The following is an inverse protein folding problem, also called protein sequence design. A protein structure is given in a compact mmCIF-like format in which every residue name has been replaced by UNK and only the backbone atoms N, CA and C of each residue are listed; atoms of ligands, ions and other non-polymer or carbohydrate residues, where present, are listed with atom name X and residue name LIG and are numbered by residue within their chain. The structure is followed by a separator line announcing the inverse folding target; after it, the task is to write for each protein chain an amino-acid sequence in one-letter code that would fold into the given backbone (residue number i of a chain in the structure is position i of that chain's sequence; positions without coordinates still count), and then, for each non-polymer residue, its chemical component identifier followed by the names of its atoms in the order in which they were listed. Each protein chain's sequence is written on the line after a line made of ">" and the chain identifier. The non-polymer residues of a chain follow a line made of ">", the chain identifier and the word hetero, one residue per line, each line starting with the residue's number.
data_IF_005836222227
#
_entry.id   IF_005836222227
#
_cell.length_a   1.000
_cell.length_b   1.000
_cell.length_c   1.000
_cell.angle_alpha   90.00
_cell.angle_beta   90.00
_cell.angle_gamma   90.00
#
_symmetry.space_group_name_H-M   'P 1'
#
loop_
_entity.id
_entity.type
_entity.pdbx_description
1 polymer ?
#
# COMPACT_ATOMS: atom_id res chain seq x y z
N UNK A 1 1.04 -22.70 73.83
CA UNK A 1 0.74 -22.72 72.62
C UNK A 1 1.71 -22.99 71.48
N UNK A 2 1.95 -23.79 70.74
CA UNK A 2 2.61 -24.62 69.74
C UNK A 2 2.05 -23.62 68.65
N UNK A 3 3.12 -22.44 68.00
CA UNK A 3 3.13 -22.19 66.57
C UNK A 3 3.25 -22.80 65.63
N UNK A 4 2.55 -23.56 64.94
CA UNK A 4 2.45 -24.99 63.66
C UNK A 4 3.62 -23.99 62.66
N UNK A 5 4.64 -24.16 63.00
CA UNK A 5 6.16 -23.58 61.69
C UNK A 5 5.36 -23.87 60.45
N UNK A 6 4.84 -25.01 59.96
CA UNK A 6 4.69 -25.34 58.77
C UNK A 6 3.51 -24.55 58.15
N UNK A 7 2.60 -23.94 58.95
CA UNK A 7 1.21 -23.41 58.71
C UNK A 7 1.89 -22.14 58.55
N UNK A 8 3.10 -21.65 59.03
CA UNK A 8 3.30 -19.67 58.91
C UNK A 8 4.03 -19.86 57.14
N UNK A 9 5.05 -20.94 57.02
CA UNK A 9 5.54 -20.89 56.11
C UNK A 9 5.00 -21.13 54.57
N UNK A 10 3.42 -21.84 54.56
CA UNK A 10 2.66 -21.94 53.68
C UNK A 10 1.91 -20.90 53.36
N UNK A 11 1.84 -20.02 54.10
CA UNK A 11 0.68 -18.82 54.23
C UNK A 11 1.80 -17.94 53.86
N UNK A 12 2.93 -17.74 53.80
CA UNK A 12 4.28 -16.88 53.23
C UNK A 12 4.57 -17.32 51.81
N UNK A 13 4.66 -18.20 51.74
CA UNK A 13 4.55 -18.89 49.92
C UNK A 13 2.94 -18.26 49.20
N UNK A 14 2.14 -18.69 50.14
CA UNK A 14 0.79 -18.16 49.02
C UNK A 14 0.87 -16.35 48.89
N UNK A 15 1.12 -16.19 49.94
CA UNK A 15 1.27 -14.31 49.77
C UNK A 15 2.28 -13.75 48.94
N UNK A 16 3.44 -14.66 48.37
CA UNK A 16 4.51 -14.08 47.61
C UNK A 16 3.73 -14.48 45.92
N UNK A 17 3.58 -15.61 46.04
CA UNK A 17 2.44 -15.90 44.47
C UNK A 17 1.62 -14.89 44.12
N UNK A 18 0.89 -14.46 44.65
CA UNK A 18 -0.02 -13.70 44.82
C UNK A 18 0.86 -12.54 44.14
N UNK A 19 1.61 -12.06 44.67
CA UNK A 19 2.03 -10.53 44.70
C UNK A 19 2.62 -10.69 43.14
N UNK A 20 3.26 -11.83 42.96
CA UNK A 20 3.92 -11.75 41.56
C UNK A 20 3.34 -12.29 40.47
N UNK A 21 1.70 -12.54 41.02
CA UNK A 21 0.90 -12.56 39.51
C UNK A 21 -0.05 -11.63 39.63
N UNK A 22 -0.27 -10.94 40.68
CA UNK A 22 -0.94 -9.46 40.85
C UNK A 22 0.09 -8.50 39.92
N UNK A 23 1.60 -8.49 40.07
CA UNK A 23 2.50 -7.51 39.62
C UNK A 23 2.76 -7.60 38.03
N UNK A 24 2.45 -9.12 37.92
CA UNK A 24 2.56 -9.82 36.38
C UNK A 24 1.55 -9.06 35.83
N UNK A 25 0.34 -8.95 36.12
CA UNK A 25 -0.95 -8.70 35.57
C UNK A 25 -1.25 -7.23 35.33
N UNK A 26 -0.59 -6.28 36.19
CA UNK A 26 -0.35 -5.16 36.13
C UNK A 26 0.69 -4.33 35.42
N UNK A 27 1.68 -5.32 34.88
CA UNK A 27 2.92 -4.62 34.03
C UNK A 27 3.09 -5.24 32.72
N UNK A 28 1.29 -6.38 32.28
CA UNK A 28 1.58 -7.04 31.51
C UNK A 28 0.08 -5.84 30.81
N UNK A 29 -0.43 -4.97 31.47
CA UNK A 29 -0.89 -3.87 30.62
C UNK A 29 -0.35 -2.55 30.32
N UNK A 30 0.90 -3.41 29.61
CA UNK A 30 1.39 -2.55 28.32
C UNK A 30 0.14 -1.94 27.21
N UNK A 31 -0.18 -0.91 27.82
CA UNK A 31 -0.74 0.07 26.43
C UNK A 31 -0.32 -0.74 25.22
N UNK A 32 -1.02 -1.20 24.61
CA UNK A 32 -1.23 -0.90 22.88
C UNK A 32 -1.78 0.19 23.06
N UNK A 33 -1.04 1.24 22.91
CA UNK A 33 -1.38 2.26 22.43
C UNK A 33 -2.35 1.76 21.02
N UNK A 34 -3.66 1.67 21.18
CA UNK A 34 -4.10 1.47 19.51
C UNK A 34 -3.61 2.86 19.16
N UNK A 35 -2.95 2.30 17.99
CA UNK A 35 -2.79 3.66 17.02
C UNK A 35 -3.54 3.34 16.09
N UNK A 36 -4.53 4.49 16.17
CA UNK A 36 -5.42 4.71 15.62
C UNK A 36 -5.55 5.31 14.47
N UNK A 37 -4.29 4.82 13.58
CA UNK A 37 -3.92 5.36 12.42
C UNK A 37 -3.68 4.08 11.44
N UNK A 38 -4.14 4.25 10.11
CA UNK A 38 -3.31 2.74 9.58
C UNK A 38 -2.06 2.33 9.49
N UNK A 39 -1.90 1.07 9.50
CA UNK A 39 -0.45 0.66 9.79
C UNK A 39 0.45 1.27 8.87
N UNK A 40 1.74 0.94 8.78
CA UNK A 40 2.44 1.11 7.30
C UNK A 40 2.16 -0.18 6.98
N UNK A 41 2.02 -0.28 5.40
CA UNK A 41 2.04 -1.69 4.94
C UNK A 41 3.60 -2.05 4.81
N UNK A 42 3.96 -3.43 4.84
CA UNK A 42 5.30 -3.86 4.60
C UNK A 42 5.57 -3.33 3.03
N UNK A 43 4.74 -3.36 2.26
CA UNK A 43 5.10 -2.76 0.89
C UNK A 43 5.74 -1.21 0.21
N UNK A 44 5.09 -0.42 1.60
CA UNK A 44 4.98 0.71 1.48
C UNK A 44 6.83 0.92 1.82
N UNK A 45 7.39 0.09 2.94
CA UNK A 45 8.63 -0.30 3.54
C UNK A 45 9.62 -0.05 2.06
N UNK A 46 9.13 -1.24 1.69
CA UNK A 46 9.68 -1.63 0.57
C UNK A 46 10.07 -0.96 -0.68
N UNK A 47 9.47 0.07 -1.35
CA UNK A 47 9.79 1.21 -2.25
C UNK A 47 10.32 2.34 -1.26
N UNK A 48 10.45 2.70 0.15
CA UNK A 48 11.62 3.38 0.48
C UNK A 48 12.72 3.78 0.00
N UNK A 49 13.07 4.70 -0.74
CA UNK A 49 14.47 5.25 -1.14
C UNK A 49 14.37 5.49 -2.73
N UNK A 50 13.16 4.54 -3.12
CA UNK A 50 13.05 4.39 -4.70
C UNK A 50 12.22 5.88 -5.41
N UNK A 51 13.03 6.30 -6.99
CA UNK A 51 12.18 7.61 -7.08
C UNK A 51 11.37 7.61 -7.64
N UNK A 52 10.01 8.42 -6.86
CA UNK A 52 8.82 8.68 -7.80
C UNK A 52 8.70 10.03 -8.41
N UNK A 53 8.33 9.40 -9.38
CA UNK A 53 7.85 10.85 -10.24
C UNK A 53 6.03 10.87 -10.92
N UNK A 54 5.21 11.49 -10.18
CA UNK A 54 3.32 11.31 -10.48
C UNK A 54 3.55 9.68 -9.71
N UNK A 55 2.79 8.82 -11.05
CA UNK A 55 2.48 7.87 -10.85
C UNK A 55 3.99 6.65 -11.00
N UNK A 56 4.95 6.95 -11.58
CA UNK A 56 5.76 5.95 -11.71
C UNK A 56 6.86 5.87 -10.93
N UNK A 57 7.39 4.42 -10.67
CA UNK A 57 7.82 4.01 -9.64
C UNK A 57 9.30 3.83 -10.22
N UNK A 58 10.37 4.35 -9.81
CA UNK A 58 11.41 3.65 -10.47
C UNK A 58 12.57 4.63 -11.13
N UNK A 59 13.55 4.62 -11.66
CA UNK A 59 14.25 5.68 -12.55
C UNK A 59 14.12 5.98 -13.82
N UNK A 60 13.33 7.58 -13.66
CA UNK A 60 13.10 7.65 -15.41
C UNK A 60 13.87 6.99 -16.59
N UNK A 61 14.72 7.14 -16.62
CA UNK A 61 15.89 6.39 -17.34
C UNK A 61 16.21 5.02 -17.70
N UNK A 62 15.56 4.20 -17.03
CA UNK A 62 15.46 2.65 -16.92
C UNK A 62 15.19 1.98 -18.04
N UNK A 63 15.55 1.25 -18.62
CA UNK A 63 15.20 0.60 -19.70
C UNK A 63 13.97 -0.20 -20.62
N UNK A 64 13.65 -0.41 -19.28
CA UNK A 64 12.08 -0.96 -19.50
C UNK A 64 10.98 -0.26 -18.47
N UNK A 65 9.90 -0.65 -19.19
CA UNK A 65 8.53 -0.14 -18.45
C UNK A 65 7.88 -1.05 -18.84
N UNK A 66 7.48 -1.31 -17.08
CA UNK A 66 5.56 -2.25 -17.31
C UNK A 66 4.51 -1.07 -16.21
N UNK A 67 3.96 -1.09 -17.79
CA UNK A 67 2.36 -0.85 -17.26
C UNK A 67 1.99 -1.36 -16.61
N UNK A 68 1.33 -0.53 -15.43
CA UNK A 68 0.38 -1.53 -14.37
C UNK A 68 -0.85 -1.21 -14.03
N UNK A 69 -1.83 -1.95 -14.90
CA UNK A 69 -3.54 -1.58 -14.67
C UNK A 69 -4.07 -2.21 -13.51
N UNK A 70 -4.42 -1.17 -12.59
CA UNK A 70 -5.26 -1.73 -11.31
C UNK A 70 -6.35 -0.53 -10.69
N UNK A 71 -6.62 -1.35 -10.02
CA UNK A 71 -8.38 -0.47 -9.33
C UNK A 71 -7.81 -0.82 -7.82
N UNK A 72 -8.44 0.40 -7.16
CA UNK A 72 -7.51 0.30 -5.96
C UNK A 72 -8.58 -0.08 -4.71
N UNK A 73 -9.56 -0.99 -5.54
CA UNK A 73 -10.65 -1.60 -4.46
C UNK A 73 -10.58 -3.18 -4.92
N UNK A 74 -9.83 -3.40 -6.45
CA UNK A 74 -9.28 -5.03 -6.50
C UNK A 74 -8.72 -5.65 -5.54
N UNK A 75 -9.31 -6.96 -5.03
CA UNK A 75 -8.89 -7.47 -4.19
C UNK A 75 -7.55 -8.08 -4.54
N UNK A 76 -7.39 -8.66 -6.00
CA UNK A 76 -6.58 -9.31 -7.05
C UNK A 76 -5.02 -8.09 -6.79
N UNK A 77 -5.65 -6.82 -6.99
CA UNK A 77 -4.43 -5.72 -7.09
C UNK A 77 -3.53 -5.89 -5.85
N UNK A 78 -4.42 -5.76 -4.80
CA UNK A 78 -4.19 -6.28 -3.34
C UNK A 78 -2.92 -6.92 -3.22
N UNK A 79 -3.37 -7.85 -3.42
CA UNK A 79 -2.69 -9.46 -3.47
C UNK A 79 -1.60 -9.28 -4.25
N UNK A 80 -1.39 -8.53 -5.15
CA UNK A 80 -0.37 -9.03 -6.43
C UNK A 80 0.77 -7.69 -5.61
N UNK A 81 0.11 -6.81 -5.17
CA UNK A 81 1.20 -5.25 -4.75
C UNK A 81 1.85 -5.99 -3.13
N UNK A 82 0.60 -7.17 -2.60
CA UNK A 82 1.51 -7.52 -1.37
C UNK A 82 2.49 -8.53 -1.23
N UNK A 83 2.20 -9.61 -2.86
CA UNK A 83 3.35 -11.18 -3.08
C UNK A 83 4.06 -10.69 -4.28
N UNK A 84 3.76 -10.09 -4.92
CA UNK A 84 4.79 -10.31 -6.61
C UNK A 84 5.35 -8.59 -6.50
N UNK A 85 4.96 -8.03 -6.07
CA UNK A 85 5.60 -6.42 -6.56
C UNK A 85 6.51 -6.55 -5.61
N UNK A 86 6.95 -6.96 -4.38
CA UNK A 86 8.06 -6.48 -3.79
C UNK A 86 9.42 -7.60 -4.05
N UNK A 87 9.35 -8.96 -4.80
CA UNK A 87 10.28 -9.09 -5.65
C UNK A 87 10.72 -8.32 -6.61
N UNK A 88 9.41 -7.88 -7.63
CA UNK A 88 10.27 -7.00 -8.51
C UNK A 88 11.03 -5.55 -8.25
N UNK A 89 10.11 -5.10 -7.59
CA UNK A 89 11.29 -3.81 -7.15
C UNK A 89 12.59 -4.24 -6.98
N UNK A 90 13.22 -5.38 -5.49
CA UNK A 90 13.97 -5.50 -5.28
C UNK A 90 14.81 -6.20 -6.54
N UNK A 91 14.29 -6.78 -7.81
CA UNK A 91 15.57 -7.13 -8.46
C UNK A 91 15.50 -6.44 -9.66
N UNK A 92 14.43 -5.54 -9.78
CA UNK A 92 14.07 -4.82 -11.92
C UNK A 92 14.15 -3.25 -11.19
N UNK A 93 13.87 -2.76 -10.54
CA UNK A 93 13.15 -1.24 -10.10
C UNK A 93 14.19 -0.57 -9.29
N UNK A 94 14.73 -1.38 -8.59
CA UNK A 94 15.93 -0.78 -7.12
C UNK A 94 17.45 -0.47 -7.78
N UNK A 95 17.62 -1.79 -8.55
CA UNK A 95 18.70 -1.23 -9.64
C UNK A 95 18.63 -0.31 -10.73
N UNK A 96 17.61 0.09 -11.34
CA UNK A 96 17.60 0.85 -12.17
C UNK A 96 17.01 0.40 -13.55
N UNK A 97 16.19 -1.33 -13.91
CA UNK A 97 16.64 -1.73 -14.91
C UNK A 97 15.16 -1.85 -15.23
N UNK A 98 14.11 -1.17 -14.57
CA UNK A 98 12.64 -0.88 -14.54
C UNK A 98 11.88 0.00 -14.02
N UNK A 99 11.15 0.65 -14.90
CA UNK A 99 10.14 1.39 -14.39
C UNK A 99 8.89 1.14 -13.82
N UNK A 100 8.23 1.40 -13.08
CA UNK A 100 6.44 0.74 -12.86
C UNK A 100 5.77 2.14 -13.44
N UNK A 101 4.79 1.80 -14.33
CA UNK A 101 3.76 3.28 -14.34
C UNK A 101 2.49 2.74 -13.81
N UNK A 102 1.93 3.42 -13.02
CA UNK A 102 0.19 2.61 -12.32
C UNK A 102 -0.47 3.21 -13.07
N UNK A 103 -1.24 2.44 -13.90
CA UNK A 103 -2.44 3.07 -14.94
C UNK A 103 -3.61 2.61 -13.98
N UNK A 104 -4.50 3.56 -13.41
CA UNK A 104 -5.38 3.02 -12.39
C UNK A 104 -6.73 3.24 -13.64
N UNK A 105 -7.43 2.11 -12.87
CA UNK A 105 -8.83 1.96 -13.98
C UNK A 105 -9.79 2.41 -12.24
N UNK A 106 -11.40 2.83 -12.40
CA UNK A 106 -12.05 3.08 -11.98
C UNK A 106 -12.90 1.83 -12.39
N UNK A 107 -12.81 0.62 -12.21
CA UNK A 107 -13.96 -0.62 -12.62
C UNK A 107 -15.11 -0.65 -11.81
N UNK A 108 -14.70 -0.89 -10.14
CA UNK A 108 -15.40 -1.73 -9.02
C UNK A 108 -16.57 -0.67 -9.11
N UNK A 109 -16.13 0.61 -8.48
CA UNK A 109 -17.25 1.71 -8.12
C UNK A 109 -17.34 3.06 -8.32
N UNK A 110 -18.00 3.83 -7.32
CA UNK A 110 -17.47 5.18 -7.16
C UNK A 110 -16.44 5.40 -5.74
N UNK A 111 -16.50 4.35 -5.25
CA UNK A 111 -15.42 4.30 -4.39
C UNK A 111 -13.77 4.29 -4.98
N UNK A 112 -14.16 3.63 -6.11
CA UNK A 112 -12.53 3.22 -6.71
C UNK A 112 -12.08 4.58 -7.47
N UNK A 113 -13.40 5.50 -8.08
CA UNK A 113 -12.81 6.94 -8.84
C UNK A 113 -12.23 7.55 -7.24
N UNK A 114 -12.81 7.62 -6.50
CA UNK A 114 -12.72 8.69 -5.27
C UNK A 114 -11.01 8.26 -4.96
N UNK A 115 -10.95 6.94 -4.93
CA UNK A 115 -9.17 6.32 -3.93
C UNK A 115 -8.27 7.02 -5.47
N UNK A 116 -8.93 6.66 -6.38
CA UNK A 116 -7.68 6.55 -7.68
C UNK A 116 -7.60 7.92 -7.94
N UNK A 117 -8.54 9.23 -7.59
CA UNK A 117 -8.06 10.30 -7.65
C UNK A 117 -7.04 10.63 -6.86
N UNK A 118 -7.44 10.56 -5.23
CA UNK A 118 -6.38 10.61 -4.35
C UNK A 118 -5.13 9.92 -4.71
N UNK A 119 -4.41 8.81 -5.45
CA UNK A 119 -3.91 8.38 -5.87
C UNK A 119 -2.90 8.81 -6.77
N UNK A 120 -3.63 9.28 -8.05
CA UNK A 120 -3.19 10.43 -9.09
C UNK A 120 -2.41 11.72 -8.46
N UNK A 121 -3.63 12.81 -7.33
CA UNK A 121 -3.17 13.74 -6.46
C UNK A 121 -2.26 13.69 -5.39
N UNK A 122 -1.88 12.35 -5.08
CA UNK A 122 -0.77 12.32 -4.48
C UNK A 122 0.56 12.22 -5.22
N UNK A 123 0.50 11.66 -6.69
CA UNK A 123 1.25 11.56 -7.46
C UNK A 123 1.67 13.18 -8.22
N UNK A 124 0.84 14.46 -7.67
CA UNK A 124 1.62 15.39 -8.10
C UNK A 124 2.44 15.97 -6.89
N UNK A 125 2.59 15.02 -5.79
CA UNK A 125 3.58 15.28 -4.90
C UNK A 125 4.32 14.15 -4.74
N UNK A 126 4.67 13.56 -6.06
CA UNK A 126 5.70 12.32 -5.89
C UNK A 126 5.54 11.51 -4.75
N UNK A 127 4.37 11.11 -4.17
CA UNK A 127 3.90 10.28 -3.16
C UNK A 127 2.57 9.01 -3.57
N UNK A 128 2.02 9.11 -4.98
CA UNK A 128 1.70 8.21 -5.68
C UNK A 128 1.48 7.30 -5.24
N UNK A 129 2.72 6.35 -5.35
CA UNK A 129 2.94 4.97 -4.92
C UNK A 129 2.82 4.87 -3.20
N UNK A 130 3.33 5.72 -2.53
CA UNK A 130 2.95 5.50 -0.85
C UNK A 130 1.49 5.68 -0.70
N UNK A 131 0.70 6.22 -1.23
CA UNK A 131 -0.59 6.14 -0.92
C UNK A 131 -1.33 4.93 -1.54
N UNK A 132 -1.04 4.20 -2.61
CA UNK A 132 -1.19 3.10 -3.35
C UNK A 132 -1.44 2.30 -2.48
N UNK A 133 0.26 1.50 -2.37
CA UNK A 133 0.53 1.18 -1.57
C UNK A 133 -0.23 0.74 0.10
N UNK A 134 -0.22 2.01 0.40
CA UNK A 134 -1.55 2.18 1.83
C UNK A 134 -2.66 1.69 1.56
N UNK A 135 -3.39 2.09 0.59
CA UNK A 135 -4.69 2.05 0.25
C UNK A 135 -5.08 0.10 0.05
N UNK A 136 -4.26 -0.28 -0.42
CA UNK A 136 -3.78 -1.93 -1.05
C UNK A 136 -3.86 -2.64 0.41
N UNK A 137 -2.65 -2.03 1.38
CA UNK A 137 -2.53 -3.07 2.54
C UNK A 137 -3.76 -2.55 3.61
N UNK A 138 -4.98 -1.73 3.49
CA UNK A 138 -5.86 -1.65 4.21
C UNK A 138 -7.18 -1.57 3.42
N UNK A 139 -6.66 -1.85 2.53
CA UNK A 139 -8.15 -2.11 1.68
C UNK A 139 -9.52 -2.88 2.61
N UNK A 140 -10.75 -2.13 2.40
CA UNK A 140 -11.51 -2.89 2.71
C UNK A 140 -12.72 -3.33 1.67
N UNK A 141 -14.12 -3.78 2.23
CA UNK A 141 -14.71 -4.79 1.08
C UNK A 141 -15.03 -3.76 -0.08
N UNK A 142 -15.11 -4.05 -1.15
CA UNK A 142 -16.22 -3.21 -2.13
C UNK A 142 -17.20 -2.46 -2.20
N UNK A 143 -16.99 -1.20 -2.41
CA UNK A 143 -17.70 -0.18 -2.13
C UNK A 143 -18.67 -0.08 -0.48
N UNK A 144 -18.08 -0.50 0.37
CA UNK A 144 -18.61 -0.55 1.92
C UNK A 144 -18.27 0.61 2.62
N UNK A 145 -18.10 1.81 2.21
CA UNK A 145 -17.93 2.88 2.26
C UNK A 145 -16.06 3.13 3.25
N UNK A 146 -15.33 2.41 2.68
CA UNK A 146 -14.15 2.59 3.44
C UNK A 146 -12.90 3.82 2.78
N UNK A 147 -13.24 4.47 1.18
CA UNK A 147 -12.75 5.42 0.59
C UNK A 147 -13.48 6.20 0.81
N UNK A 148 -13.62 7.28 1.77
CA UNK A 148 -14.05 8.34 1.88
C UNK A 148 -12.93 9.84 1.92
N UNK A 149 -13.50 10.84 1.51
CA UNK A 149 -12.01 12.20 1.99
C UNK A 149 -11.46 12.20 3.04
N UNK A 150 -12.07 11.46 4.58
CA UNK A 150 -12.10 11.08 6.02
C UNK A 150 -11.32 10.12 6.31
N UNK A 151 -11.00 9.24 5.24
CA UNK A 151 -10.48 7.88 5.21
C UNK A 151 -9.02 8.70 4.65
N UNK A 152 -9.39 8.94 3.62
CA UNK A 152 -8.37 9.26 2.56
C UNK A 152 -7.67 10.41 3.14
N UNK A 153 -7.78 11.29 4.27
CA UNK A 153 -6.92 12.10 4.63
C UNK A 153 -5.94 11.33 6.20
N UNK A 154 -6.83 10.81 6.14
CA UNK A 154 -6.08 9.67 7.50
C UNK A 154 -4.51 9.08 6.70
N UNK A 155 -4.81 8.25 5.62
CA UNK A 155 -3.90 7.71 5.01
C UNK A 155 -3.17 8.45 4.58
N UNK A 156 -3.34 9.98 4.03
CA UNK A 156 -2.36 10.87 3.66
C UNK A 156 -1.44 11.25 4.09
N UNK A 157 -2.10 11.58 5.76
CA UNK A 157 -1.49 12.43 6.77
C UNK A 157 -0.26 11.10 7.64
N UNK A 158 -0.48 10.10 7.36
CA UNK A 158 0.54 8.98 7.72
C UNK A 158 1.52 8.82 6.73
N UNK A 159 1.42 9.15 5.74
CA UNK A 159 2.42 9.43 4.49
C UNK A 159 3.98 10.55 4.88
N UNK A 160 4.88 10.44 4.87
CA UNK A 160 6.01 11.74 5.65
C UNK A 160 5.67 12.25 4.04
N UNK A 161 5.59 13.65 4.20
CA UNK A 161 6.09 14.63 3.35
C UNK A 161 5.05 14.13 2.58
N UNK A 162 3.56 14.39 2.44
CA UNK A 162 2.21 14.18 1.71
C UNK A 162 1.43 15.36 2.53
N UNK A 163 1.42 16.85 2.11
CA UNK A 163 0.04 17.11 2.52
C UNK A 163 -1.09 16.23 2.18
N UNK A 164 -1.17 16.07 3.01
CA UNK A 164 -3.28 15.59 2.83
C UNK A 164 -3.98 16.49 2.44
N UNK A 165 -4.09 18.16 2.58
CA UNK A 165 -5.26 18.96 2.45
C UNK A 165 -4.98 19.44 1.07
N UNK A 166 -3.68 19.55 0.60
CA UNK A 166 -3.73 19.48 -0.68
C UNK A 166 -3.90 19.11 -1.71
N UNK A 167 -3.60 17.14 -1.09
CA UNK A 167 -4.45 16.25 -1.92
C UNK A 167 -5.71 16.08 -2.29
N UNK A 168 -6.44 16.61 -1.05
CA UNK A 168 -7.54 16.68 -1.46
C UNK A 168 -8.20 17.61 -2.48
N UNK A 169 -7.55 19.08 -1.91
CA UNK A 169 -7.69 20.00 -2.90
C UNK A 169 -7.69 19.59 -4.66
N UNK A 170 -6.77 18.96 -4.48
CA UNK A 170 -6.58 18.43 -6.17
C UNK A 170 -7.05 17.11 -6.83
N UNK A 171 -8.01 16.64 -5.73
CA UNK A 171 -8.48 15.54 -6.81
C UNK A 171 -9.12 15.54 -7.86
N UNK A 172 -9.62 17.07 -8.41
CA UNK A 172 -10.30 17.14 -9.75
C UNK A 172 -9.18 18.21 -10.57
N UNK A 173 -7.62 18.48 -10.05
CA UNK A 173 -7.09 18.71 -11.18
C UNK A 173 -7.30 18.90 -12.23
N UNK A 174 -6.54 19.52 -13.29
CA UNK A 174 -6.91 19.46 -14.25
C UNK A 174 -5.50 18.24 -14.75
N UNK A 175 -4.61 17.94 -14.08
CA UNK A 175 -3.66 16.95 -14.61
C UNK A 175 -4.19 15.70 -14.01
N UNK A 176 -4.99 15.77 -12.74
CA UNK A 176 -5.43 14.23 -12.42
C UNK A 176 -6.65 13.66 -13.52
N UNK A 177 -6.84 14.97 -14.30
CA UNK A 177 -8.34 14.37 -15.18
C UNK A 177 -7.94 14.05 -16.24
N UNK A 178 -6.64 14.55 -16.62
CA UNK A 178 -5.29 14.59 -17.76
C UNK A 178 -5.10 12.69 -17.84
N UNK A 179 -4.17 12.50 -16.85
CA UNK A 179 -4.01 11.11 -16.53
C UNK A 179 -5.34 9.91 -16.22
N UNK A 180 -6.47 10.36 -15.51
CA UNK A 180 -7.59 9.35 -15.92
C UNK A 180 -7.89 9.23 -16.86
N UNK A 181 -8.04 9.97 -18.27
CA UNK A 181 -8.49 10.21 -19.63
C UNK A 181 -7.26 9.36 -20.09
N UNK A 182 -5.74 9.58 -19.71
CA UNK A 182 -4.61 8.90 -20.43
C UNK A 182 -4.50 7.37 -20.10
N UNK A 183 -4.71 6.93 -18.79
CA UNK A 183 -5.56 5.67 -18.27
C UNK A 183 -6.37 4.87 -19.24
N UNK A 184 -7.34 5.36 -19.48
CA UNK A 184 -8.14 4.61 -20.08
C UNK A 184 -8.14 4.70 -21.51
N UNK A 185 -7.35 5.73 -22.04
CA UNK A 185 -7.03 5.63 -23.53
C UNK A 185 -5.82 4.29 -23.58
N UNK A 186 -5.14 4.21 -22.53
CA UNK A 186 -4.04 3.09 -22.82
C UNK A 186 -4.83 1.52 -22.55
N UNK A 187 -5.54 1.77 -21.54
CA UNK A 187 -6.35 0.23 -21.44
C UNK A 187 -7.19 0.18 -22.72
N UNK A 188 -7.98 1.00 -23.22
CA UNK A 188 -8.71 0.66 -24.65
C UNK A 188 -7.73 0.31 -25.34
N UNK A 189 -6.49 0.75 -25.93
CA UNK A 189 -5.96 0.47 -27.00
C UNK A 189 -4.90 -0.57 -26.62
N UNK A 190 -4.28 -1.17 -25.01
CA UNK A 190 -4.00 -2.32 -24.78
C UNK A 190 -4.98 -3.42 -24.79
N UNK A 191 -6.45 -3.26 -24.76
CA UNK A 191 -7.47 -4.42 -25.00
C UNK A 191 -7.72 -4.61 -23.25
N UNK A 192 -7.06 -3.74 -22.25
CA UNK A 192 -7.71 -3.97 -21.17
C UNK A 192 -8.99 -4.71 -20.33
N UNK A 193 -9.02 -5.56 -20.02
CA UNK A 193 -10.71 -5.70 -19.69
C UNK A 193 -10.84 -6.30 -18.07
N UNK A 194 -9.95 -5.84 -17.63
CA UNK A 194 -9.71 -6.40 -16.35
C UNK A 194 -8.23 -6.12 -15.13
N UNK A 195 -8.60 -5.99 -14.27
CA UNK A 195 -7.22 -5.88 -13.00
C UNK A 195 -6.76 -6.63 -12.23
N UNK A 196 -5.75 -7.19 -12.13
CA UNK A 196 -4.62 -6.48 -12.33
C UNK A 196 -4.40 -6.71 -14.01
N UNK A 197 -3.42 -5.73 -15.23
CA UNK A 197 -3.08 -6.13 -16.02
C UNK A 197 -1.64 -5.70 -16.60
N UNK A 198 -1.22 -6.09 -17.19
CA UNK A 198 -0.01 -5.40 -17.73
C UNK A 198 0.86 -5.42 -18.71
N UNK A 199 1.59 -4.53 -18.99
CA UNK A 199 2.10 -4.30 -20.52
C UNK A 199 3.96 -4.50 -19.93
N UNK A 200 4.37 -4.51 -21.09
CA UNK A 200 6.49 -4.31 -20.94
C UNK A 200 7.10 -4.32 -21.99
N UNK A 201 7.56 -3.73 -21.66
CA UNK A 201 8.11 -3.25 -23.15
C UNK A 201 9.11 -1.88 -22.65
N UNK A 202 10.14 -1.83 -23.44
CA UNK A 202 11.50 -0.58 -23.72
C UNK A 202 10.31 1.04 -23.38
N UNK A 203 11.45 1.52 -22.61
CA UNK A 203 10.42 3.13 -22.18
C UNK A 203 11.04 3.50 -23.18
N UNK A 204 9.50 4.17 -23.44
CA UNK A 204 9.39 5.14 -24.69
C UNK A 204 9.42 4.74 -25.99
N UNK A 205 9.26 3.31 -25.97
CA UNK A 205 8.62 2.46 -27.36
C UNK A 205 7.26 1.86 -26.94
N UNK A 206 6.87 0.94 -27.92
CA UNK A 206 5.76 0.26 -27.63
C UNK A 206 5.84 -0.92 -26.63
N UNK A 207 4.61 -1.01 -25.91
CA UNK A 207 4.74 -2.24 -24.79
C UNK A 207 3.73 -3.40 -25.45
N UNK A 208 3.56 -4.48 -24.72
CA UNK A 208 2.78 -5.65 -25.39
C UNK A 208 2.45 -5.93 -23.86
N UNK A 209 1.46 -6.11 -24.46
CA UNK A 209 0.33 -7.32 -23.03
C UNK A 209 1.77 -8.53 -22.45
N UNK A 210 1.28 -8.40 -20.84
CA UNK A 210 2.19 -10.21 -20.57
C UNK A 210 1.13 -10.16 -19.43
N UNK A 211 1.13 -11.41 -19.39
CA UNK A 211 0.09 -12.23 -18.40
C UNK A 211 0.45 -12.14 -17.36
N UNK A 212 0.20 -12.05 -15.67
CA UNK A 212 1.14 -12.13 -14.44
C UNK A 212 1.91 -13.24 -14.21
N UNK A 213 1.23 -14.76 -14.94
CA UNK A 213 2.30 -15.70 -14.48
C UNK A 213 3.40 -15.61 -16.26
N UNK A 214 3.39 -15.05 -16.89
CA UNK A 214 4.55 -14.58 -17.59
C UNK A 214 5.86 -13.49 -17.21
N UNK A 215 5.43 -12.79 -16.21
CA UNK A 215 5.38 -11.27 -16.18
C UNK A 215 7.17 -11.67 -15.46
N UNK A 216 7.38 -12.73 -14.88
CA UNK A 216 8.55 -12.50 -13.81
C UNK A 216 9.70 -13.39 -15.09
N UNK A 217 9.01 -14.51 -16.09
CA UNK A 217 9.95 -14.87 -17.34
C UNK A 217 10.50 -13.63 -17.69
N UNK A 218 9.41 -12.84 -18.76
CA UNK A 218 9.32 -12.14 -19.14
C UNK A 218 10.65 -10.25 -18.74
N UNK A 219 10.60 -10.31 -17.38
CA UNK A 219 11.50 -9.87 -16.95
C UNK A 219 13.00 -10.38 -16.88
N UNK A 220 13.17 -11.46 -16.86
CA UNK A 220 14.40 -12.38 -16.61
C UNK A 220 15.29 -12.26 -18.07
N UNK A 221 14.37 -12.25 -19.49
CA UNK A 221 14.96 -12.41 -20.11
C UNK A 221 15.18 -10.92 -20.82
#
# INVERSE_FOLDING_TARGET
>A
MRVNLLGVVVAAAAALAGAVIAASLLTGRGQRAASDGPGVSPAAAEIGGIPQQGIALGAPDAPRTLAYYGDVQCPYCAIWDESDLPGIVDEYVRPGELRIVFRGLAFIGPESDLGLRAVLAAGLQDQGWNLLNLLYANQGHENAGWLTESSLRRFAASIPGLDADRMLADLNAAEVESELADSRAAAQAGGVEGTPSFELGPTGGALSPVSQEELESALAG
#
